data_IF_216403423934
#
_entry.id   IF_216403423934
#
_cell.length_a   1.000
_cell.length_b   1.000
_cell.length_c   1.000
_cell.angle_alpha   90.00
_cell.angle_beta   90.00
_cell.angle_gamma   90.00
#
_symmetry.space_group_name_H-M   'P 1'
#
loop_
_entity.id
_entity.type
_entity.pdbx_description
1 polymer ?
#
# COMPACT_ATOMS: atom_id res chain seq x y z
N UNK A 1 20.92 6.63 -0.40
CA UNK A 1 20.02 7.37 -1.78
C UNK A 1 21.09 7.29 -2.82
N UNK A 2 19.95 6.73 -3.71
CA UNK A 2 20.32 6.98 -4.85
C UNK A 2 19.70 7.95 -6.07
N UNK A 3 19.89 7.71 -7.73
CA UNK A 3 19.33 8.63 -8.33
C UNK A 3 18.23 8.46 -8.89
N UNK A 4 17.34 9.16 -9.05
CA UNK A 4 15.69 8.85 -9.40
C UNK A 4 15.09 7.54 -8.57
N UNK A 5 15.33 7.65 -7.09
CA UNK A 5 14.76 6.73 -6.37
C UNK A 5 14.53 7.53 -5.00
N UNK A 6 12.87 7.37 -4.63
CA UNK A 6 12.52 8.01 -3.64
C UNK A 6 13.61 7.91 -2.12
N UNK A 7 14.18 8.68 -1.47
CA UNK A 7 14.79 8.75 -0.37
C UNK A 7 13.97 7.53 0.87
N UNK A 8 13.07 7.78 1.09
CA UNK A 8 12.05 7.21 1.96
C UNK A 8 12.16 5.56 1.62
N UNK A 9 12.32 5.36 0.79
CA UNK A 9 13.01 3.72 -0.01
C UNK A 9 13.93 3.23 0.49
N UNK A 10 13.62 2.69 2.03
CA UNK A 10 15.08 1.72 2.18
C UNK A 10 15.87 0.82 1.67
N UNK A 11 16.88 0.56 1.88
CA UNK A 11 17.40 -0.90 1.41
C UNK A 11 16.63 -1.94 1.50
N UNK A 12 16.30 -1.99 2.12
CA UNK A 12 15.25 -3.49 2.51
C UNK A 12 14.06 -3.48 2.04
N UNK A 13 13.29 -2.28 1.83
CA UNK A 13 12.05 -2.26 1.06
C UNK A 13 12.18 -2.09 -0.59
N UNK A 14 13.50 -1.49 -0.71
CA UNK A 14 13.80 -1.66 -2.22
C UNK A 14 13.70 -3.32 -2.48
N UNK A 15 14.76 -3.75 -1.58
CA UNK A 15 14.95 -5.21 -1.97
C UNK A 15 13.53 -6.28 -2.13
N UNK A 16 12.96 -5.68 -1.69
CA UNK A 16 11.24 -6.43 -1.28
C UNK A 16 10.43 -6.17 -2.66
N UNK A 17 10.40 -4.76 -2.69
CA UNK A 17 9.71 -4.37 -3.79
C UNK A 17 10.25 -4.81 -5.25
N UNK A 18 11.14 -5.12 -5.20
CA UNK A 18 12.27 -6.07 -6.53
C UNK A 18 11.87 -6.94 -6.53
N UNK A 19 11.93 -7.96 -5.61
CA UNK A 19 11.83 -9.45 -5.28
C UNK A 19 10.07 -9.89 -5.72
N UNK A 20 9.41 -8.78 -5.57
CA UNK A 20 7.96 -9.23 -5.51
C UNK A 20 7.63 -10.05 -6.86
N UNK A 21 7.21 -10.60 -7.15
CA UNK A 21 6.21 -11.24 -8.06
C UNK A 21 5.29 -10.54 -8.90
N UNK A 22 4.71 -10.59 -9.99
CA UNK A 22 3.50 -10.49 -10.63
C UNK A 22 2.32 -10.96 -9.82
N UNK A 23 1.17 -10.18 -9.47
CA UNK A 23 -0.02 -10.08 -8.10
C UNK A 23 0.99 -10.04 -7.10
N UNK A 24 1.81 -10.61 -5.76
CA UNK A 24 2.02 -10.60 -5.23
C UNK A 24 1.50 -8.75 -4.35
N UNK A 25 1.41 -9.18 -3.37
CA UNK A 25 0.56 -7.93 -2.02
C UNK A 25 1.91 -7.56 -1.91
N UNK A 26 1.18 -5.87 -0.97
CA UNK A 26 2.34 -5.18 0.01
C UNK A 26 1.02 -4.95 0.64
N UNK A 27 0.94 -4.68 2.08
CA UNK A 27 0.39 -3.68 3.27
C UNK A 27 1.23 -2.52 2.94
N UNK A 28 0.85 -1.29 3.31
CA UNK A 28 1.29 -0.41 4.36
C UNK A 28 0.07 0.27 4.94
N UNK A 29 0.17 0.17 5.91
CA UNK A 29 -0.52 -0.51 7.49
C UNK A 29 0.29 1.42 8.13
N UNK A 30 -1.03 1.71 9.05
CA UNK A 30 -0.81 2.89 10.36
C UNK A 30 -0.66 2.19 11.35
N UNK A 31 0.15 3.06 12.40
CA UNK A 31 0.60 3.31 13.56
C UNK A 31 0.07 2.09 14.69
N UNK A 32 -1.59 1.91 14.50
CA UNK A 32 -2.49 1.20 15.12
C UNK A 32 -2.74 -0.20 14.97
N UNK A 33 -2.10 -0.38 14.02
CA UNK A 33 -2.39 -2.17 12.97
C UNK A 33 -1.47 -3.10 13.63
N UNK A 34 -2.41 -4.36 14.22
CA UNK A 34 -1.70 -4.96 14.54
C UNK A 34 -1.35 -6.07 13.96
N UNK A 35 -0.05 -6.48 13.72
CA UNK A 35 1.46 -7.23 12.86
C UNK A 35 1.93 -8.27 14.32
N UNK A 36 1.50 -9.48 13.87
CA UNK A 36 2.11 -10.46 14.94
C UNK A 36 3.64 -10.68 14.02
N UNK A 37 4.56 -11.30 15.07
CA UNK A 37 5.31 -11.68 15.00
C UNK A 37 6.01 -12.95 13.62
N UNK A 38 4.80 -13.90 13.76
CA UNK A 38 4.63 -14.62 12.68
C UNK A 38 4.46 -14.05 11.19
N UNK A 39 3.93 -12.32 11.02
CA UNK A 39 3.50 -12.29 9.58
C UNK A 39 4.74 -11.66 8.75
N UNK A 40 4.43 -11.67 7.07
CA UNK A 40 5.41 -11.82 6.32
C UNK A 40 6.33 -10.39 6.74
N UNK A 41 7.48 -10.34 5.92
CA UNK A 41 8.65 -9.79 6.34
C UNK A 41 8.18 -8.12 6.43
N UNK A 42 8.32 -7.78 7.62
CA UNK A 42 7.68 -6.56 8.47
C UNK A 42 8.74 -5.49 8.14
N UNK A 43 8.10 -4.66 7.42
CA UNK A 43 8.95 -3.37 7.29
C UNK A 43 8.63 -2.23 8.11
N UNK A 44 9.56 -1.11 8.78
CA UNK A 44 9.01 0.26 9.61
C UNK A 44 9.62 1.25 9.04
N UNK A 45 8.58 1.87 9.12
CA UNK A 45 9.12 3.36 8.30
C UNK A 45 8.12 4.07 9.08
N UNK A 46 8.86 4.03 10.80
CA UNK A 46 8.36 5.39 11.72
C UNK A 46 8.36 6.41 11.74
N UNK A 47 7.21 7.78 12.07
CA UNK A 47 7.49 8.87 11.78
C UNK A 47 6.92 9.06 10.30
N UNK A 48 6.71 8.21 9.50
CA UNK A 48 6.26 8.59 7.79
C UNK A 48 5.16 8.80 7.95
N UNK A 49 4.26 9.59 7.02
CA UNK A 49 2.76 9.01 7.17
C UNK A 49 2.72 8.32 6.12
N UNK A 50 1.30 7.46 6.29
CA UNK A 50 0.85 6.03 5.25
C UNK A 50 0.73 6.67 3.73
N UNK A 51 0.17 7.97 3.37
CA UNK A 51 0.61 8.55 2.14
C UNK A 51 1.91 8.82 1.55
N UNK A 52 2.91 9.32 2.44
CA UNK A 52 4.20 9.31 1.79
C UNK A 52 5.17 8.29 1.38
N UNK A 53 4.38 6.81 2.29
CA UNK A 53 4.79 5.62 1.97
C UNK A 53 4.24 5.01 1.10
N UNK A 54 3.13 5.59 0.74
CA UNK A 54 2.46 5.17 -0.41
C UNK A 54 2.80 6.15 -1.66
N UNK A 55 3.41 6.90 -1.91
CA UNK A 55 4.31 7.69 -2.84
C UNK A 55 5.53 7.21 -3.26
N UNK A 56 6.19 7.15 -2.29
CA UNK A 56 7.41 6.42 -2.35
C UNK A 56 7.60 4.82 -2.82
N UNK A 57 6.35 4.12 -2.60
CA UNK A 57 6.21 3.09 -2.96
C UNK A 57 5.75 2.92 -4.61
N UNK A 58 5.03 3.89 -4.91
CA UNK A 58 4.10 3.90 -6.05
C UNK A 58 5.36 4.59 -7.28
N UNK A 59 6.21 5.22 -6.32
CA UNK A 59 7.37 5.31 -7.34
C UNK A 59 8.30 4.84 -8.37
N UNK A 60 7.88 3.51 -7.65
CA UNK A 60 9.31 2.31 -8.08
C UNK A 60 7.99 0.85 -8.65
N UNK A 61 6.65 0.94 -7.79
CA UNK A 61 5.96 -0.32 -7.87
C UNK A 61 5.05 -0.33 -9.31
N UNK A 62 4.78 -0.44 -10.20
CA UNK A 62 3.71 -0.68 -10.66
C UNK A 62 2.37 -1.74 -10.35
N UNK A 63 1.04 -1.01 -10.19
CA UNK A 63 -0.08 -1.50 -9.86
C UNK A 63 -0.77 -2.93 -11.10
N UNK A 64 -1.54 -3.58 -10.40
CA UNK A 64 -1.96 -4.27 -11.06
C UNK A 64 -3.16 -3.45 -11.63
N UNK A 65 -3.14 -3.77 -12.99
CA UNK A 65 -4.68 -2.74 -14.12
C UNK A 65 -5.56 -4.12 -14.77
N UNK A 66 -5.14 -5.14 -14.99
CA UNK A 66 -5.99 -6.23 -15.91
C UNK A 66 -7.30 -7.13 -14.32
N UNK A 67 -7.12 -7.14 -13.45
CA UNK A 67 -8.01 -7.88 -13.00
C UNK A 67 -8.23 -7.98 -11.48
N UNK A 68 -9.50 -7.55 -10.74
CA UNK A 68 -10.30 -6.63 -10.98
C UNK A 68 -9.55 -5.39 -10.84
N UNK A 69 -8.81 -5.07 -9.17
CA UNK A 69 -8.40 -4.21 -8.68
C UNK A 69 -6.89 -4.31 -8.30
N UNK A 70 -6.48 -3.43 -8.39
CA UNK A 70 -4.80 -3.28 -7.66
C UNK A 70 -4.55 -2.50 -6.59
N UNK A 71 -5.58 -1.72 -5.77
CA UNK A 71 -5.29 -1.06 -4.93
C UNK A 71 -6.54 -0.85 -3.65
N UNK A 72 -6.71 -1.50 -2.53
CA UNK A 72 -7.78 -1.62 -1.59
C UNK A 72 -7.49 -0.76 -0.38
N UNK A 73 -8.18 -0.21 0.21
CA UNK A 73 -8.79 0.46 1.78
C UNK A 73 -9.73 -0.40 2.41
N UNK A 74 -9.52 -0.32 3.65
CA UNK A 74 -10.64 -0.87 4.96
C UNK A 74 -12.11 0.02 4.98
N UNK A 75 -13.11 -0.53 4.58
CA UNK A 75 -14.32 0.41 4.83
C UNK A 75 -14.17 0.92 6.61
N UNK A 76 -14.78 1.82 6.48
CA UNK A 76 -14.74 3.11 8.03
C UNK A 76 -15.94 2.14 8.41
N UNK A 77 -15.76 1.94 9.98
CA UNK A 77 -17.45 2.01 10.88
C UNK A 77 -18.33 1.14 10.05
N UNK A 78 -18.03 -0.07 9.46
CA UNK A 78 -18.39 -0.63 8.58
C UNK A 78 -19.67 -0.07 7.65
N UNK A 79 -19.43 1.62 7.20
CA UNK A 79 -20.28 1.93 6.44
C UNK A 79 -19.09 1.90 4.84
N UNK A 80 -19.51 1.78 3.79
CA UNK A 80 -18.68 2.38 2.33
C UNK A 80 -18.41 3.52 2.17
N UNK A 81 -20.07 4.31 2.47
CA UNK A 81 -20.00 5.65 2.19
C UNK A 81 -19.19 6.48 3.09
N UNK A 82 -18.79 6.02 4.18
CA UNK A 82 -17.79 7.09 5.42
C UNK A 82 -16.70 7.19 4.75
N UNK A 83 -16.13 7.75 4.24
CA UNK A 83 -15.34 8.84 3.79
C UNK A 83 -14.02 8.95 4.57
N UNK A 84 -12.99 9.20 4.80
CA UNK A 84 -11.92 9.69 5.45
C UNK A 84 -11.10 10.22 4.62
N UNK A 85 -11.01 11.29 5.62
CA UNK A 85 -9.68 12.30 4.87
C UNK A 85 -8.82 11.52 3.90
N UNK A 86 -8.04 10.56 4.28
CA UNK A 86 -6.77 9.88 3.99
C UNK A 86 -7.44 8.95 2.76
N UNK A 87 -8.67 8.87 2.65
CA UNK A 87 -8.60 7.58 1.52
C UNK A 87 -8.50 8.81 0.48
N UNK A 88 -8.84 10.19 0.23
CA UNK A 88 -8.50 11.10 -0.64
C UNK A 88 -7.13 11.20 -0.95
N UNK A 89 -6.18 11.15 0.31
CA UNK A 89 -4.90 11.64 -0.01
C UNK A 89 -4.59 10.12 -1.01
N UNK A 90 -4.73 9.24 0.06
CA UNK A 90 -4.57 7.92 -1.27
C UNK A 90 -5.03 7.50 -2.62
N UNK A 91 -6.10 8.53 -2.57
CA UNK A 91 -6.77 8.55 -3.97
C UNK A 91 -6.02 9.14 -4.82
N UNK A 92 -5.32 10.51 -4.17
CA UNK A 92 -4.62 11.32 -5.10
C UNK A 92 -3.19 10.73 -5.24
N UNK A 93 -2.74 10.00 -4.50
CA UNK A 93 -1.49 9.37 -4.62
C UNK A 93 -1.09 8.36 -5.77
N UNK A 94 -2.34 7.77 -5.57
CA UNK A 94 -2.53 6.76 -6.68
C UNK A 94 -2.76 7.35 -8.61
N UNK A 95 -3.44 8.61 -8.22
CA UNK A 95 -4.11 9.36 -9.37
C UNK A 95 -2.44 10.01 -10.13
N UNK A 96 -2.04 10.29 -9.56
CA UNK A 96 -1.10 11.03 -9.36
C UNK A 96 0.41 10.37 -10.24
N UNK A 97 0.61 9.07 -10.06
CA UNK A 97 1.60 7.83 -10.09
C UNK A 97 1.24 6.90 -10.98
N UNK A 98 -0.51 6.92 -10.62
CA UNK A 98 -0.67 5.31 -12.03
C UNK A 98 -1.34 5.97 -12.79
N UNK A 99 -2.46 4.92 -13.38
CA UNK A 99 -3.27 6.10 -14.49
C UNK A 99 -4.44 6.46 -13.79
N UNK A 100 -4.79 7.79 -14.50
CA UNK A 100 -6.64 8.30 -13.58
C UNK A 100 -7.79 7.74 -13.67
N UNK A 101 -7.73 6.70 -14.14
CA UNK A 101 -8.55 5.48 -14.09
C UNK A 101 -8.74 4.66 -12.91
N UNK A 102 -7.29 4.52 -11.96
CA UNK A 102 -7.48 3.69 -11.11
C UNK A 102 -8.23 4.03 -9.89
N UNK A 103 -9.27 3.63 -9.00
CA UNK A 103 -9.75 3.25 -7.93
C UNK A 103 -9.30 2.83 -6.72
N UNK A 104 -9.42 3.56 -5.28
CA UNK A 104 -9.11 2.83 -4.32
C UNK A 104 -10.62 2.23 -3.55
N UNK A 105 -10.29 1.04 -3.64
CA UNK A 105 -11.28 0.10 -3.57
C UNK A 105 -11.89 0.17 -2.12
N UNK A 106 -12.94 0.12 -1.56
CA UNK A 106 -13.47 -0.64 -0.10
C UNK A 106 -13.45 -1.91 -0.13
N UNK A 107 -12.73 -2.35 0.63
CA UNK A 107 -13.31 -3.89 1.36
C UNK A 107 -13.49 -4.28 2.96
N UNK A 108 -13.92 -5.29 3.09
CA UNK A 108 -13.84 -5.29 4.46
C UNK A 108 -12.87 -5.49 5.35
N UNK A 109 -13.48 -4.99 6.38
CA UNK A 109 -11.37 -5.20 7.29
C UNK A 109 -11.44 -6.12 7.71
N UNK A 110 -12.37 -7.19 7.76
CA UNK A 110 -11.65 -9.08 7.78
C UNK A 110 -11.26 -8.94 6.32
N UNK A 111 -11.55 -8.80 5.51
CA UNK A 111 -10.49 -8.91 4.01
C UNK A 111 -9.66 -8.21 3.88
N UNK A 112 -9.26 -6.99 4.31
CA UNK A 112 -8.28 -6.78 4.54
C UNK A 112 -6.85 -7.06 5.00
N UNK A 113 -7.54 -7.70 6.74
CA UNK A 113 -6.49 -8.47 7.43
C UNK A 113 -6.41 -9.75 6.75
N UNK A 114 -6.72 -10.78 6.52
CA UNK A 114 -6.78 -12.02 5.56
C UNK A 114 -5.23 -11.64 4.87
N UNK A 115 -5.97 -10.79 3.50
CA UNK A 115 -5.23 -10.33 2.65
C UNK A 115 -3.94 -9.34 2.28
N UNK A 116 -3.71 -9.19 3.91
CA UNK A 116 -2.58 -8.47 4.33
C UNK A 116 -1.65 -9.52 4.86
N UNK A 117 -2.29 -10.41 6.05
CA UNK A 117 -1.32 -11.84 6.25
C UNK A 117 -0.91 -12.71 5.40
N UNK A 118 -1.34 -12.87 3.98
CA UNK A 118 -1.47 -13.41 2.92
C UNK A 118 -0.10 -12.52 2.04
N UNK A 119 0.10 -11.11 2.48
CA UNK A 119 1.08 -10.52 1.26
C UNK A 119 2.30 -11.01 2.10
N UNK A 120 3.23 -10.45 0.36
CA UNK A 120 4.88 -10.56 0.49
C UNK A 120 5.09 -9.53 1.62
N UNK A 121 4.76 -8.74 1.72
CA UNK A 121 5.31 -7.45 3.09
C UNK A 121 4.27 -6.99 3.86
N UNK A 122 4.73 -6.41 4.64
CA UNK A 122 3.99 -5.30 5.44
C UNK A 122 4.42 -4.24 5.58
N UNK A 123 4.56 -3.28 5.33
CA UNK A 123 5.20 -2.01 5.75
C UNK A 123 4.54 -0.77 6.79
N UNK A 124 4.85 -0.85 8.38
CA UNK A 124 4.26 -0.06 9.30
C UNK A 124 4.85 1.09 9.36
N UNK A 125 3.86 2.24 9.26
CA UNK A 125 4.23 3.16 9.30
C UNK A 125 3.64 4.20 10.35
N UNK A 126 4.31 5.43 10.10
CA UNK A 126 4.07 6.39 11.80
C UNK A 126 2.64 7.23 11.28
N UNK A 127 2.03 7.05 10.49
CA UNK A 127 0.40 7.20 10.86
C UNK A 127 -0.74 7.06 11.93
N UNK A 128 -0.97 8.29 12.13
CA UNK A 128 -1.47 8.33 13.58
C UNK A 128 -2.82 8.00 13.13
N UNK A 129 -3.51 8.41 12.40
CA UNK A 129 -5.27 8.52 11.94
C UNK A 129 -5.64 6.97 11.65
N UNK A 130 -6.72 6.82 11.98
CA UNK A 130 -7.23 5.61 12.29
C UNK A 130 -7.61 5.33 10.38
N UNK A 131 -7.92 4.24 10.27
CA UNK A 131 -8.16 3.61 8.53
C UNK A 131 -7.30 4.04 7.58
N UNK A 132 -5.80 4.37 8.08
CA UNK A 132 -4.31 5.09 7.52
C UNK A 132 -3.89 3.19 6.53
N UNK A 133 -4.64 2.50 6.11
CA UNK A 133 -4.44 1.43 5.93
C UNK A 133 -5.04 1.29 3.97
N UNK A 134 -3.63 0.89 3.58
CA UNK A 134 -3.39 0.56 1.87
C UNK A 134 -2.99 -1.05 1.62
N UNK A 135 -3.79 -1.73 0.86
CA UNK A 135 -3.25 -2.73 0.31
C UNK A 135 -3.29 -2.70 -1.42
N UNK A 136 -2.02 -2.96 -1.64
CA UNK A 136 -1.46 -3.02 -3.56
C UNK A 136 -1.12 -4.30 -3.65
N UNK A 137 -1.07 -4.66 -5.11
CA UNK A 137 -1.35 -5.57 -5.56
C UNK A 137 -0.08 -5.13 -7.04
N UNK A 138 0.74 -5.85 -6.80
CA UNK A 138 2.16 -5.60 -7.78
C UNK A 138 1.43 -6.24 -9.53
N UNK A 139 1.26 -5.23 -10.34
CA UNK A 139 1.40 -4.98 -12.32
C UNK A 139 2.75 -5.93 -12.42
N UNK A 140 2.19 -6.02 -14.20
CA UNK A 140 3.65 -5.83 -15.00
C UNK A 140 3.98 -4.33 -15.66
N UNK A 141 5.35 -4.83 -15.83
CA UNK A 141 5.67 -3.16 -16.71
C UNK A 141 5.49 -4.11 -18.11
N UNK A 142 4.86 -3.23 -18.79
CA UNK A 142 4.42 -3.74 -20.47
C UNK A 142 6.00 -3.05 -21.12
N UNK A 143 6.81 -4.16 -21.59
CA UNK A 143 8.19 -3.50 -22.09
C UNK A 143 7.78 -2.88 -23.37
N UNK A 144 7.45 -1.86 -23.36
CA UNK A 144 7.43 -1.10 -25.15
C UNK A 144 8.69 -0.67 -26.05
#
# INVERSE_FOLDING_TARGET
MLKGIDSLLSPQLLHVLSSMGHRHEIAIVDANYASDAGQPNIIRMDGISAPAALRAVLSVLPLERKDPEGCWRMIAKSDPMNEQPIFLEFQQAIVDLEDAGMKLVPISSADFKDRAKGAYAIVITGEKRPYGNVLLRKGTINVG
#
